data_IF_245340994512
#
_entry.id   IF_245340994512
#
_cell.length_a   1.000
_cell.length_b   1.000
_cell.length_c   1.000
_cell.angle_alpha   90.00
_cell.angle_beta   90.00
_cell.angle_gamma   90.00
#
_symmetry.space_group_name_H-M   'P 1'
#
loop_
_entity.id
_entity.type
_entity.pdbx_description
1 polymer ?
2 polymer ?
#
# COMPACT_ATOMS: atom_id res chain seq x y z
N UNK A 4 2.91 -0.32 -21.20
CA UNK A 4 3.45 -1.17 -22.27
C UNK A 4 3.10 -0.64 -23.66
N UNK A 5 1.84 -0.24 -23.84
CA UNK A 5 1.44 0.43 -25.06
C UNK A 5 1.73 1.91 -25.03
N UNK A 6 1.71 2.51 -26.21
CA UNK A 6 2.40 3.75 -26.45
C UNK A 6 1.48 4.95 -26.25
N UNK A 7 2.05 6.02 -25.71
CA UNK A 7 1.31 7.20 -25.26
C UNK A 7 1.43 8.28 -26.32
N UNK A 8 0.31 8.84 -26.73
CA UNK A 8 0.35 10.06 -27.53
C UNK A 8 -0.46 11.12 -26.80
N UNK A 9 -0.60 12.28 -27.45
CA UNK A 9 -1.28 13.39 -26.78
C UNK A 9 -2.75 13.10 -26.54
N UNK A 10 -3.42 12.44 -27.49
CA UNK A 10 -4.84 12.17 -27.36
C UNK A 10 -5.13 11.39 -26.08
N UNK A 11 -4.35 10.32 -25.85
CA UNK A 11 -4.53 9.52 -24.65
C UNK A 11 -4.23 10.31 -23.38
N UNK A 12 -3.28 11.24 -23.44
CA UNK A 12 -3.02 12.10 -22.29
C UNK A 12 -4.20 13.02 -22.00
N UNK A 13 -4.83 13.58 -23.04
CA UNK A 13 -5.99 14.42 -22.82
C UNK A 13 -7.13 13.63 -22.20
N UNK A 14 -7.35 12.41 -22.68
CA UNK A 14 -8.28 11.53 -21.99
C UNK A 14 -7.90 11.37 -20.52
N UNK A 15 -6.61 11.22 -20.22
CA UNK A 15 -6.21 11.05 -18.83
C UNK A 15 -6.54 12.28 -18.00
N UNK A 16 -6.31 13.47 -18.55
CA UNK A 16 -6.67 14.69 -17.82
C UNK A 16 -8.16 14.73 -17.55
N UNK A 17 -8.96 14.47 -18.57
CA UNK A 17 -10.41 14.56 -18.39
C UNK A 17 -10.89 13.58 -17.31
N UNK A 18 -10.28 12.40 -17.24
CA UNK A 18 -10.67 11.46 -16.19
C UNK A 18 -10.30 11.99 -14.81
N UNK A 19 -9.05 12.47 -14.65
CA UNK A 19 -8.66 13.08 -13.38
C UNK A 19 -9.62 14.20 -12.99
N UNK A 20 -9.94 15.09 -13.93
CA UNK A 20 -10.82 16.22 -13.68
C UNK A 20 -12.19 15.76 -13.23
N UNK A 21 -12.69 14.68 -13.83
CA UNK A 21 -13.93 14.07 -13.37
C UNK A 21 -13.84 13.67 -11.91
N UNK A 22 -12.78 12.95 -11.53
CA UNK A 22 -12.59 12.60 -10.13
C UNK A 22 -12.57 13.85 -9.27
N UNK A 23 -11.89 14.90 -9.73
CA UNK A 23 -11.80 16.15 -8.97
C UNK A 23 -13.18 16.70 -8.69
N UNK A 24 -14.02 16.80 -9.72
CA UNK A 24 -15.39 17.29 -9.50
C UNK A 24 -16.13 16.42 -8.50
N UNK A 25 -15.97 15.10 -8.59
CA UNK A 25 -16.64 14.24 -7.62
C UNK A 25 -16.17 14.55 -6.21
N UNK A 26 -14.88 14.74 -6.02
CA UNK A 26 -14.35 15.03 -4.70
C UNK A 26 -14.55 16.49 -4.29
N UNK A 27 -15.11 17.33 -5.13
CA UNK A 27 -15.41 18.67 -4.64
C UNK A 27 -16.78 18.73 -3.97
N UNK A 28 -17.49 17.61 -3.92
CA UNK A 28 -18.82 17.57 -3.32
C UNK A 28 -18.78 18.09 -1.89
N UNK A 29 -19.55 19.12 -1.56
CA UNK A 29 -19.61 19.55 -0.15
C UNK A 29 -19.89 18.39 0.80
N UNK A 30 -20.82 17.51 0.46
CA UNK A 30 -21.22 16.43 1.37
C UNK A 30 -20.10 15.43 1.61
N UNK A 31 -19.07 15.43 0.75
CA UNK A 31 -17.85 14.69 1.05
C UNK A 31 -17.12 15.30 2.23
N UNK A 32 -16.96 16.63 2.21
CA UNK A 32 -16.25 17.37 3.26
C UNK A 32 -14.83 16.84 3.47
N UNK A 33 -14.07 16.66 2.38
CA UNK A 33 -12.83 15.91 2.51
C UNK A 33 -11.73 16.64 3.28
N UNK A 34 -10.99 15.82 4.03
CA UNK A 34 -9.81 16.17 4.80
C UNK A 34 -8.95 17.29 4.22
N UNK A 35 -8.39 18.10 5.12
CA UNK A 35 -7.30 18.96 4.70
C UNK A 35 -6.07 18.16 4.32
N UNK A 36 -5.85 17.05 4.99
CA UNK A 36 -4.49 16.57 5.18
C UNK A 36 -4.10 15.55 4.12
N UNK A 37 -2.83 15.55 3.66
CA UNK A 37 -2.23 14.59 2.73
C UNK A 37 -2.53 13.18 3.17
N UNK A 38 -2.84 12.30 2.22
CA UNK A 38 -2.88 12.69 0.81
C UNK A 38 -4.18 13.41 0.40
N UNK A 39 -4.10 14.71 0.11
CA UNK A 39 -5.28 15.50 -0.25
C UNK A 39 -5.49 15.44 -1.75
N UNK A 40 -6.46 14.64 -2.17
CA UNK A 40 -6.60 14.29 -3.57
C UNK A 40 -6.79 15.52 -4.45
N UNK A 41 -7.52 16.52 -3.95
CA UNK A 41 -7.86 17.71 -4.71
C UNK A 41 -6.67 18.66 -4.89
N UNK A 42 -5.52 18.35 -4.30
CA UNK A 42 -4.27 18.97 -4.69
C UNK A 42 -3.42 18.06 -5.54
N UNK A 43 -3.52 16.75 -5.33
CA UNK A 43 -2.66 15.81 -6.04
C UNK A 43 -3.00 15.74 -7.52
N UNK A 44 -4.27 15.71 -7.88
CA UNK A 44 -4.54 15.60 -9.30
C UNK A 44 -4.23 16.90 -10.03
N UNK A 45 -4.60 18.06 -9.51
CA UNK A 45 -4.11 19.28 -10.15
C UNK A 45 -2.58 19.34 -10.29
N UNK A 46 -1.86 18.95 -9.24
CA UNK A 46 -0.41 19.03 -9.27
C UNK A 46 0.18 18.01 -10.25
N UNK A 47 -0.35 16.79 -10.27
CA UNK A 47 0.05 15.79 -11.26
C UNK A 47 -0.17 16.30 -12.68
N UNK A 48 -1.36 16.85 -12.93
CA UNK A 48 -1.65 17.43 -14.23
C UNK A 48 -0.62 18.47 -14.63
N UNK A 49 -0.30 19.39 -13.73
CA UNK A 49 0.58 20.49 -14.10
C UNK A 49 2.01 20.02 -14.32
N UNK A 50 2.47 19.03 -13.55
CA UNK A 50 3.78 18.47 -13.86
C UNK A 50 3.76 17.76 -15.20
N UNK A 51 2.65 17.09 -15.54
CA UNK A 51 2.51 16.52 -16.87
C UNK A 51 2.64 17.59 -17.95
N UNK A 52 2.08 18.78 -17.69
CA UNK A 52 2.28 19.88 -18.61
C UNK A 52 3.74 20.22 -18.76
N UNK A 53 4.44 20.35 -17.63
CA UNK A 53 5.86 20.70 -17.69
C UNK A 53 6.65 19.67 -18.48
N UNK A 54 6.24 18.41 -18.46
CA UNK A 54 6.86 17.42 -19.33
C UNK A 54 6.53 17.71 -20.79
N UNK A 55 5.24 17.97 -21.07
CA UNK A 55 4.83 18.17 -22.45
C UNK A 55 5.50 19.37 -23.11
N UNK A 56 5.83 20.39 -22.32
CA UNK A 56 6.47 21.57 -22.89
C UNK A 56 7.94 21.29 -23.22
N UNK A 57 8.55 20.37 -22.49
CA UNK A 57 9.94 20.01 -22.73
C UNK A 57 10.06 19.11 -23.95
N UNK A 58 9.25 18.07 -24.02
CA UNK A 58 9.15 17.19 -25.17
C UNK A 58 8.17 17.76 -26.19
N UNK A 59 8.19 19.08 -26.36
CA UNK A 59 7.17 19.75 -27.17
C UNK A 59 7.24 19.30 -28.61
N UNK A 60 8.43 19.34 -29.20
CA UNK A 60 8.64 18.74 -30.49
C UNK A 60 8.84 17.24 -30.42
N UNK A 61 9.40 16.76 -29.30
CA UNK A 61 9.83 15.37 -29.15
C UNK A 61 8.74 14.48 -28.56
N UNK A 62 7.51 14.58 -29.09
CA UNK A 62 6.41 13.81 -28.53
C UNK A 62 6.50 12.32 -28.86
N UNK A 63 7.06 11.98 -30.02
CA UNK A 63 7.12 10.58 -30.42
C UNK A 63 8.13 9.82 -29.57
N UNK A 64 9.20 10.48 -29.16
CA UNK A 64 10.18 9.84 -28.29
C UNK A 64 9.59 9.52 -26.94
N UNK A 65 8.76 10.42 -26.41
CA UNK A 65 8.24 10.28 -25.06
C UNK A 65 7.18 9.19 -24.98
N UNK A 66 6.35 9.06 -26.02
CA UNK A 66 5.34 8.02 -26.02
C UNK A 66 5.93 6.63 -25.93
N UNK A 67 7.22 6.49 -26.20
CA UNK A 67 7.92 5.21 -26.14
C UNK A 67 8.68 5.00 -24.84
N UNK A 68 8.79 6.01 -24.00
CA UNK A 68 9.52 5.83 -22.75
C UNK A 68 8.79 4.80 -21.90
N UNK A 69 9.45 3.70 -21.62
CA UNK A 69 8.79 2.59 -20.92
C UNK A 69 8.22 3.03 -19.59
N UNK A 70 8.99 3.81 -18.83
CA UNK A 70 8.48 4.35 -17.58
C UNK A 70 7.26 5.21 -17.82
N UNK A 71 7.33 6.11 -18.80
CA UNK A 71 6.23 7.04 -19.05
C UNK A 71 4.98 6.30 -19.50
N UNK A 72 5.15 5.27 -20.31
CA UNK A 72 4.02 4.47 -20.75
C UNK A 72 3.37 3.76 -19.58
N UNK A 73 4.18 3.07 -18.79
CA UNK A 73 3.68 2.34 -17.63
C UNK A 73 2.97 3.28 -16.68
N UNK A 74 3.53 4.47 -16.49
CA UNK A 74 2.94 5.45 -15.58
C UNK A 74 1.62 5.98 -16.10
N UNK A 75 1.54 6.27 -17.40
CA UNK A 75 0.30 6.82 -17.91
C UNK A 75 -0.81 5.78 -17.93
N UNK A 76 -0.48 4.53 -18.20
CA UNK A 76 -1.51 3.52 -18.16
C UNK A 76 -1.95 3.23 -16.73
N UNK A 77 -1.03 3.25 -15.77
CA UNK A 77 -1.44 3.06 -14.38
C UNK A 77 -2.22 4.27 -13.87
N UNK A 78 -1.84 5.48 -14.26
CA UNK A 78 -2.58 6.66 -13.85
C UNK A 78 -4.01 6.60 -14.37
N UNK A 79 -4.15 6.33 -15.66
CA UNK A 79 -5.43 5.97 -16.25
C UNK A 79 -6.18 5.00 -15.36
N UNK A 80 -5.55 3.88 -15.03
CA UNK A 80 -6.21 2.77 -14.37
C UNK A 80 -6.66 3.15 -12.96
N UNK A 81 -5.86 3.96 -12.27
CA UNK A 81 -6.17 4.40 -10.92
C UNK A 81 -7.34 5.36 -10.92
N UNK A 82 -7.32 6.36 -11.80
CA UNK A 82 -8.40 7.33 -11.83
C UNK A 82 -9.72 6.66 -12.23
N UNK A 83 -9.65 5.67 -13.13
CA UNK A 83 -10.83 4.87 -13.44
C UNK A 83 -11.33 4.12 -12.20
N UNK A 84 -10.43 3.38 -11.55
CA UNK A 84 -10.77 2.70 -10.31
C UNK A 84 -11.51 3.63 -9.35
N UNK A 85 -11.09 4.89 -9.29
CA UNK A 85 -11.68 5.84 -8.33
C UNK A 85 -13.07 6.27 -8.75
N UNK A 86 -13.26 6.69 -10.01
CA UNK A 86 -14.60 7.02 -10.48
C UNK A 86 -15.56 5.87 -10.19
N UNK A 87 -15.17 4.65 -10.57
CA UNK A 87 -16.00 3.50 -10.29
C UNK A 87 -16.20 3.26 -8.80
N UNK A 88 -15.25 3.69 -7.98
CA UNK A 88 -15.46 3.65 -6.54
C UNK A 88 -16.60 4.56 -6.14
N UNK A 89 -16.66 5.78 -6.67
CA UNK A 89 -17.80 6.63 -6.35
C UNK A 89 -19.10 6.01 -6.81
N UNK A 90 -19.06 5.30 -7.94
CA UNK A 90 -20.33 4.80 -8.45
C UNK A 90 -20.86 3.63 -7.64
N UNK A 91 -19.99 2.75 -7.16
CA UNK A 91 -20.55 1.64 -6.37
C UNK A 91 -20.68 2.00 -4.90
N UNK A 92 -19.79 2.85 -4.38
CA UNK A 92 -19.95 3.31 -3.01
C UNK A 92 -21.18 4.19 -2.83
N UNK A 93 -21.45 5.06 -3.80
CA UNK A 93 -22.68 5.86 -3.84
C UNK A 93 -22.80 6.76 -2.61
N UNK A 94 -23.95 6.77 -1.93
CA UNK A 94 -24.17 7.66 -0.81
C UNK A 94 -23.29 7.33 0.38
N UNK A 95 -22.87 6.05 0.49
CA UNK A 95 -21.96 5.66 1.56
C UNK A 95 -20.64 6.42 1.53
N UNK A 96 -20.37 7.17 0.46
CA UNK A 96 -19.13 7.94 0.40
C UNK A 96 -19.18 9.20 1.26
N UNK A 97 -20.37 9.66 1.64
CA UNK A 97 -20.46 10.84 2.50
C UNK A 97 -20.44 10.49 3.97
N UNK A 98 -20.52 9.21 4.34
CA UNK A 98 -20.22 8.78 5.69
C UNK A 98 -18.74 8.45 5.78
N UNK A 99 -18.09 8.95 6.83
CA UNK A 99 -16.63 9.00 6.83
C UNK A 99 -15.98 7.66 7.12
N UNK A 100 -16.59 6.85 7.97
CA UNK A 100 -15.98 5.58 8.35
C UNK A 100 -16.37 4.44 7.43
N UNK A 101 -17.34 4.65 6.53
CA UNK A 101 -17.64 3.65 5.52
C UNK A 101 -16.37 3.18 4.86
N UNK A 102 -16.34 1.89 4.52
CA UNK A 102 -15.14 1.40 3.85
C UNK A 102 -14.86 2.08 2.52
N UNK A 103 -15.86 2.42 1.69
CA UNK A 103 -15.52 3.20 0.49
C UNK A 103 -14.64 4.39 0.80
N UNK A 104 -14.91 5.10 1.89
CA UNK A 104 -14.07 6.24 2.23
C UNK A 104 -12.65 5.81 2.54
N UNK A 105 -12.50 4.68 3.22
CA UNK A 105 -11.17 4.12 3.46
C UNK A 105 -10.44 3.89 2.14
N UNK A 106 -11.09 3.21 1.20
CA UNK A 106 -10.47 2.96 -0.09
C UNK A 106 -10.13 4.27 -0.80
N UNK A 107 -11.01 5.27 -0.68
CA UNK A 107 -10.75 6.55 -1.31
C UNK A 107 -9.46 7.16 -0.76
N UNK A 108 -9.25 7.08 0.55
CA UNK A 108 -8.01 7.62 1.08
C UNK A 108 -6.81 6.77 0.72
N UNK A 109 -6.97 5.44 0.64
CA UNK A 109 -5.89 4.58 0.16
C UNK A 109 -5.41 5.00 -1.22
N UNK A 110 -6.34 5.10 -2.17
CA UNK A 110 -5.96 5.56 -3.49
C UNK A 110 -5.46 7.00 -3.48
N UNK A 111 -5.92 7.82 -2.54
CA UNK A 111 -5.31 9.13 -2.40
C UNK A 111 -3.82 9.01 -2.11
N UNK A 112 -3.44 8.08 -1.21
CA UNK A 112 -2.03 7.81 -0.97
C UNK A 112 -1.33 7.42 -2.26
N UNK A 113 -1.93 6.50 -3.01
CA UNK A 113 -1.27 6.03 -4.23
C UNK A 113 -1.05 7.18 -5.20
N UNK A 114 -2.07 8.00 -5.41
CA UNK A 114 -1.90 9.19 -6.24
C UNK A 114 -0.72 10.03 -5.74
N UNK A 115 -0.56 10.12 -4.42
CA UNK A 115 0.51 10.94 -3.87
C UNK A 115 1.87 10.36 -4.23
N UNK A 116 2.08 9.08 -3.91
CA UNK A 116 3.34 8.43 -4.26
C UNK A 116 3.61 8.56 -5.75
N UNK A 117 2.60 8.31 -6.57
CA UNK A 117 2.73 8.44 -8.02
C UNK A 117 3.27 9.81 -8.40
N UNK A 118 2.73 10.85 -7.80
CA UNK A 118 3.22 12.20 -8.10
C UNK A 118 4.69 12.33 -7.71
N UNK A 119 5.08 11.81 -6.54
CA UNK A 119 6.48 11.92 -6.15
C UNK A 119 7.39 11.13 -7.07
N UNK A 120 6.90 9.98 -7.57
CA UNK A 120 7.69 9.16 -8.48
C UNK A 120 7.85 9.84 -9.82
N UNK A 121 6.81 10.51 -10.29
CA UNK A 121 6.91 11.24 -11.55
C UNK A 121 7.89 12.39 -11.42
N UNK A 122 7.71 13.24 -10.40
CA UNK A 122 8.65 14.32 -10.18
C UNK A 122 10.07 13.80 -9.96
N UNK A 123 10.19 12.57 -9.46
CA UNK A 123 11.49 11.97 -9.23
C UNK A 123 12.15 11.46 -10.49
N UNK A 124 11.36 10.89 -11.40
CA UNK A 124 11.91 10.43 -12.67
C UNK A 124 11.92 11.54 -13.72
N UNK A 125 11.05 12.52 -13.60
CA UNK A 125 11.00 13.66 -14.52
C UNK A 125 11.23 14.97 -13.78
N UNK A 126 12.39 15.13 -13.15
CA UNK A 126 12.69 16.41 -12.48
C UNK A 126 12.81 17.49 -13.54
N UNK A 127 12.04 18.57 -13.34
CA UNK A 127 11.92 19.67 -14.29
C UNK A 127 11.30 19.23 -15.60
N UNK A 128 10.64 18.08 -15.63
CA UNK A 128 9.89 17.67 -16.80
C UNK A 128 10.64 16.86 -17.83
N UNK A 129 11.90 16.53 -17.59
CA UNK A 129 12.69 15.79 -18.56
C UNK A 129 13.24 14.52 -17.92
N UNK A 130 13.16 13.43 -18.66
CA UNK A 130 13.46 12.10 -18.14
C UNK A 130 14.88 11.98 -17.62
N UNK A 131 15.02 11.46 -16.40
CA UNK A 131 16.32 11.21 -15.80
C UNK A 131 16.34 9.86 -15.10
N UNK A 132 15.47 8.94 -15.52
CA UNK A 132 15.39 7.64 -14.88
C UNK A 132 16.55 6.72 -15.18
N UNK A 133 17.29 6.99 -16.27
CA UNK A 133 18.51 6.25 -16.54
C UNK A 133 19.67 6.75 -15.70
N UNK A 134 19.61 8.00 -15.24
CA UNK A 134 20.64 8.60 -14.42
C UNK A 134 20.17 8.85 -12.99
N UNK A 135 19.13 8.16 -12.55
CA UNK A 135 18.70 8.27 -11.17
C UNK A 135 19.76 7.68 -10.26
N UNK A 136 20.11 8.42 -9.22
CA UNK A 136 21.19 8.04 -8.31
C UNK A 136 20.57 7.52 -7.03
N UNK A 137 20.62 6.21 -6.87
CA UNK A 137 20.11 5.58 -5.66
C UNK A 137 20.98 6.03 -4.50
N UNK A 138 20.33 6.32 -3.37
CA UNK A 138 21.04 6.94 -2.25
C UNK A 138 22.03 5.98 -1.62
N UNK A 139 21.79 4.68 -1.72
CA UNK A 139 22.58 3.67 -1.05
C UNK A 139 23.47 2.95 -2.05
N UNK A 140 24.79 3.09 -1.88
CA UNK A 140 25.71 2.52 -2.86
C UNK A 140 25.62 1.01 -2.91
N UNK A 141 25.45 0.37 -1.76
CA UNK A 141 25.23 -1.08 -1.74
C UNK A 141 23.98 -1.44 -2.53
N UNK A 142 22.92 -0.64 -2.39
CA UNK A 142 21.72 -0.93 -3.16
C UNK A 142 21.85 -0.45 -4.60
N UNK A 143 22.50 0.70 -4.80
CA UNK A 143 22.77 1.18 -6.14
C UNK A 143 23.46 0.11 -6.98
N UNK A 144 24.49 -0.50 -6.43
CA UNK A 144 25.23 -1.54 -7.14
C UNK A 144 24.33 -2.72 -7.50
N UNK A 145 23.47 -3.15 -6.57
CA UNK A 145 22.54 -4.23 -6.91
C UNK A 145 21.67 -3.83 -8.09
N UNK A 146 21.11 -2.62 -8.04
CA UNK A 146 20.20 -2.19 -9.09
C UNK A 146 20.89 -2.20 -10.44
N UNK A 147 22.09 -1.65 -10.51
CA UNK A 147 22.72 -1.59 -11.82
C UNK A 147 23.31 -2.92 -12.24
N UNK A 148 23.72 -3.73 -11.29
CA UNK A 148 24.28 -5.04 -11.60
C UNK A 148 23.21 -6.00 -12.09
N UNK A 149 21.96 -5.80 -11.69
CA UNK A 149 20.90 -6.68 -12.13
C UNK A 149 20.10 -6.13 -13.29
N UNK A 150 19.94 -4.81 -13.40
CA UNK A 150 19.12 -4.23 -14.45
C UNK A 150 19.77 -3.09 -15.21
N UNK A 151 20.90 -2.57 -14.74
CA UNK A 151 21.61 -1.57 -15.51
C UNK A 151 20.90 -0.24 -15.53
N UNK A 152 20.63 0.23 -16.74
CA UNK A 152 20.05 1.54 -16.97
C UNK A 152 18.55 1.59 -16.72
N UNK A 153 17.92 0.44 -16.51
CA UNK A 153 16.47 0.40 -16.46
C UNK A 153 15.92 1.25 -15.33
N UNK A 154 14.78 1.88 -15.59
CA UNK A 154 14.09 2.68 -14.61
C UNK A 154 12.99 1.90 -13.91
N UNK A 155 12.44 0.90 -14.58
CA UNK A 155 11.29 0.16 -14.07
C UNK A 155 11.41 -1.29 -14.53
N UNK A 156 11.23 -2.21 -13.58
CA UNK A 156 11.32 -3.64 -13.87
C UNK A 156 10.00 -4.29 -13.49
N UNK A 157 9.51 -5.26 -14.25
CA UNK A 157 8.36 -6.04 -13.80
C UNK A 157 8.66 -6.73 -12.48
N UNK A 158 7.59 -7.02 -11.72
CA UNK A 158 7.80 -7.45 -10.33
C UNK A 158 8.45 -8.82 -10.24
N UNK A 159 8.17 -9.70 -11.18
CA UNK A 159 8.71 -11.06 -11.10
C UNK A 159 10.22 -11.05 -11.41
N UNK A 160 10.63 -10.20 -12.35
CA UNK A 160 12.06 -9.95 -12.56
C UNK A 160 12.73 -9.49 -11.27
N UNK A 161 12.21 -8.42 -10.67
CA UNK A 161 12.78 -7.89 -9.43
C UNK A 161 12.77 -8.94 -8.33
N UNK A 162 11.70 -9.72 -8.26
CA UNK A 162 11.60 -10.83 -7.33
C UNK A 162 12.77 -11.78 -7.50
N UNK A 163 13.03 -12.22 -8.74
CA UNK A 163 14.10 -13.19 -8.95
C UNK A 163 15.46 -12.61 -8.58
N UNK A 164 15.79 -11.45 -9.16
CA UNK A 164 17.07 -10.81 -8.89
C UNK A 164 17.31 -10.66 -7.39
N UNK A 165 16.35 -10.04 -6.68
CA UNK A 165 16.54 -9.87 -5.24
C UNK A 165 16.59 -11.21 -4.52
N UNK A 166 15.83 -12.20 -4.99
CA UNK A 166 15.84 -13.49 -4.32
C UNK A 166 17.22 -14.11 -4.30
N UNK A 167 18.05 -13.85 -5.33
CA UNK A 167 19.39 -14.42 -5.25
C UNK A 167 20.24 -13.74 -4.17
N UNK A 168 20.02 -12.44 -3.92
CA UNK A 168 20.84 -11.73 -2.92
C UNK A 168 20.23 -11.84 -1.52
N UNK A 169 18.93 -11.56 -1.41
CA UNK A 169 18.18 -11.74 -0.17
C UNK A 169 17.04 -12.68 -0.48
N UNK A 170 17.16 -13.97 -0.17
CA UNK A 170 16.10 -14.93 -0.53
C UNK A 170 14.80 -14.71 0.24
N UNK A 171 13.72 -15.25 -0.33
CA UNK A 171 12.36 -15.08 0.16
C UNK A 171 11.74 -16.46 0.33
N UNK A 172 11.18 -16.73 1.50
CA UNK A 172 10.73 -18.09 1.79
C UNK A 172 9.48 -18.46 1.01
N UNK A 173 8.49 -17.57 0.96
CA UNK A 173 7.18 -17.91 0.42
C UNK A 173 6.63 -16.79 -0.45
N UNK A 174 5.67 -17.16 -1.30
CA UNK A 174 4.88 -16.16 -2.00
C UNK A 174 4.09 -15.28 -1.05
N UNK A 175 3.84 -15.78 0.16
CA UNK A 175 3.22 -14.96 1.20
C UNK A 175 4.14 -13.79 1.56
N UNK A 176 5.35 -14.11 2.01
CA UNK A 176 6.36 -13.11 2.29
C UNK A 176 6.62 -12.24 1.08
N UNK A 177 6.59 -12.85 -0.12
CA UNK A 177 6.76 -12.08 -1.34
C UNK A 177 5.67 -11.03 -1.52
N UNK A 178 4.43 -11.41 -1.23
CA UNK A 178 3.30 -10.51 -1.45
C UNK A 178 3.28 -9.40 -0.41
N UNK A 179 3.74 -9.68 0.80
CA UNK A 179 3.88 -8.60 1.76
C UNK A 179 4.97 -7.62 1.33
N UNK A 180 6.13 -8.15 0.92
CA UNK A 180 7.18 -7.28 0.42
C UNK A 180 6.68 -6.44 -0.75
N UNK A 181 6.07 -7.09 -1.73
CA UNK A 181 5.38 -6.40 -2.82
C UNK A 181 4.53 -5.26 -2.30
N UNK A 182 3.66 -5.55 -1.33
CA UNK A 182 2.88 -4.51 -0.67
C UNK A 182 3.75 -3.34 -0.26
N UNK A 183 4.96 -3.60 0.23
CA UNK A 183 5.75 -2.50 0.77
C UNK A 183 6.46 -1.69 -0.31
N UNK A 184 7.15 -2.33 -1.26
CA UNK A 184 7.99 -1.57 -2.19
C UNK A 184 7.15 -0.87 -3.25
N UNK A 185 6.14 -1.55 -3.76
CA UNK A 185 5.39 -1.11 -4.94
C UNK A 185 4.38 -0.06 -4.50
N UNK A 186 4.88 1.15 -4.25
CA UNK A 186 4.00 2.20 -3.75
C UNK A 186 2.96 2.63 -4.77
N UNK A 187 3.19 2.31 -6.04
CA UNK A 187 2.33 2.74 -7.14
C UNK A 187 1.37 1.65 -7.58
N UNK A 188 1.56 0.43 -7.10
CA UNK A 188 0.58 -0.65 -7.25
C UNK A 188 0.28 -0.96 -8.71
N UNK A 189 1.34 -1.10 -9.51
CA UNK A 189 1.22 -1.40 -10.93
C UNK A 189 1.94 -2.67 -11.36
N UNK A 190 2.55 -3.38 -10.42
CA UNK A 190 3.33 -4.60 -10.64
C UNK A 190 4.71 -4.31 -11.22
N UNK A 191 5.20 -3.09 -11.05
CA UNK A 191 6.53 -2.70 -11.49
C UNK A 191 7.24 -2.00 -10.34
N UNK A 192 8.51 -2.31 -10.15
CA UNK A 192 9.35 -1.57 -9.22
C UNK A 192 10.17 -0.58 -10.02
N UNK A 193 10.14 0.69 -9.61
CA UNK A 193 10.93 1.73 -10.23
C UNK A 193 12.19 1.94 -9.43
N UNK A 194 13.12 2.69 -10.03
CA UNK A 194 14.34 3.08 -9.33
C UNK A 194 14.02 4.00 -8.17
N UNK A 195 12.93 4.77 -8.29
CA UNK A 195 12.49 5.65 -7.21
C UNK A 195 11.95 4.84 -6.03
N UNK A 196 10.95 4.00 -6.30
CA UNK A 196 10.43 3.11 -5.27
C UNK A 196 11.56 2.35 -4.57
N UNK A 197 12.46 1.79 -5.37
CA UNK A 197 13.57 1.00 -4.84
C UNK A 197 14.47 1.83 -3.94
N UNK A 198 14.83 3.03 -4.38
CA UNK A 198 15.60 3.92 -3.51
C UNK A 198 14.91 4.06 -2.16
N UNK A 199 13.65 4.49 -2.16
CA UNK A 199 12.91 4.72 -0.91
C UNK A 199 12.99 3.48 0.00
N UNK A 200 12.61 2.34 -0.55
CA UNK A 200 12.60 1.11 0.24
C UNK A 200 13.96 0.85 0.85
N UNK A 201 15.01 0.91 0.03
CA UNK A 201 16.35 0.61 0.50
C UNK A 201 16.86 1.65 1.50
N UNK A 202 16.22 2.80 1.60
CA UNK A 202 16.52 3.73 2.68
C UNK A 202 15.79 3.41 3.97
N UNK A 203 14.55 2.91 3.90
CA UNK A 203 13.84 2.61 5.13
C UNK A 203 14.47 1.45 5.87
N UNK A 204 14.79 0.38 5.16
CA UNK A 204 15.28 -0.85 5.76
C UNK A 204 16.76 -1.12 5.44
N UNK A 205 17.58 -0.09 5.48
CA UNK A 205 19.01 -0.28 5.48
C UNK A 205 19.38 -0.89 6.85
N UNK A 206 20.58 -1.49 6.98
CA UNK A 206 21.60 -1.80 5.99
C UNK A 206 21.09 -2.61 4.81
N UNK A 207 21.72 -2.39 3.65
CA UNK A 207 21.58 -3.36 2.57
C UNK A 207 21.87 -4.76 3.08
N UNK A 208 22.92 -4.89 3.90
CA UNK A 208 23.48 -6.18 4.27
C UNK A 208 22.42 -7.13 4.80
N UNK A 209 21.41 -6.59 5.50
CA UNK A 209 20.32 -7.36 6.07
C UNK A 209 18.99 -6.72 5.71
N UNK A 210 18.78 -6.48 4.42
CA UNK A 210 17.59 -5.77 3.97
C UNK A 210 16.32 -6.45 4.48
N UNK A 211 16.02 -7.62 3.95
CA UNK A 211 14.73 -8.26 4.23
C UNK A 211 14.56 -8.60 5.71
N UNK A 212 15.62 -9.05 6.38
CA UNK A 212 15.52 -9.22 7.82
C UNK A 212 15.02 -7.93 8.48
N UNK A 213 15.68 -6.80 8.22
CA UNK A 213 15.21 -5.52 8.74
C UNK A 213 13.76 -5.26 8.37
N UNK A 214 13.35 -5.64 7.17
CA UNK A 214 11.97 -5.43 6.76
C UNK A 214 11.01 -6.31 7.55
N UNK A 215 11.41 -7.53 7.84
CA UNK A 215 10.52 -8.41 8.60
C UNK A 215 10.40 -7.96 10.05
N UNK A 216 11.49 -7.53 10.64
CA UNK A 216 11.46 -7.14 12.05
C UNK A 216 10.71 -5.85 12.29
N UNK A 217 10.85 -4.89 11.38
CA UNK A 217 10.23 -3.57 11.58
C UNK A 217 8.85 -3.47 10.99
N UNK A 218 8.55 -4.20 9.93
CA UNK A 218 7.26 -4.10 9.27
C UNK A 218 6.39 -5.32 9.52
N UNK A 219 6.85 -6.52 9.16
CA UNK A 219 5.98 -7.68 9.12
C UNK A 219 5.52 -8.05 10.52
N UNK A 220 6.44 -8.23 11.44
CA UNK A 220 6.15 -8.77 12.76
C UNK A 220 6.36 -7.75 13.87
N UNK A 221 6.04 -6.49 13.63
CA UNK A 221 6.13 -5.49 14.69
C UNK A 221 4.76 -4.87 14.93
N UNK A 222 4.23 -5.01 16.15
CA UNK A 222 2.92 -4.41 16.46
C UNK A 222 2.91 -2.89 16.46
N UNK A 223 4.07 -2.24 16.45
CA UNK A 223 4.15 -0.79 16.43
C UNK A 223 4.21 -0.16 15.05
N UNK A 224 4.34 -0.97 14.00
CA UNK A 224 4.44 -0.45 12.64
C UNK A 224 3.06 -0.08 12.12
N UNK A 225 2.93 1.14 11.60
CA UNK A 225 1.65 1.70 11.23
C UNK A 225 1.49 2.00 9.75
N UNK A 226 2.50 1.71 8.93
CA UNK A 226 2.52 2.08 7.49
C UNK A 226 2.37 3.59 7.40
N UNK A 227 1.53 4.10 6.52
CA UNK A 227 1.35 5.55 6.35
C UNK A 227 0.22 6.04 7.24
N UNK A 228 0.58 6.79 8.28
CA UNK A 228 -0.37 7.58 9.05
C UNK A 228 0.02 9.04 8.93
N UNK A 229 -0.89 9.93 9.30
CA UNK A 229 -0.54 11.34 9.37
C UNK A 229 -0.11 11.67 10.79
N UNK A 230 0.34 12.90 11.00
CA UNK A 230 0.73 13.35 12.33
C UNK A 230 -0.43 13.19 13.32
N UNK A 231 -1.58 13.77 12.97
CA UNK A 231 -2.73 13.70 13.85
C UNK A 231 -3.35 12.31 13.88
N UNK A 232 -3.08 11.47 12.88
CA UNK A 232 -3.45 10.06 12.98
C UNK A 232 -2.59 9.35 14.01
N UNK A 233 -1.29 9.64 14.01
CA UNK A 233 -0.39 9.12 15.02
C UNK A 233 -0.94 9.41 16.42
N UNK A 234 -1.19 10.70 16.70
CA UNK A 234 -1.65 11.02 18.06
C UNK A 234 -3.07 10.55 18.30
N UNK A 235 -3.92 10.57 17.28
CA UNK A 235 -5.29 10.15 17.46
C UNK A 235 -5.35 8.67 17.85
N UNK A 236 -4.42 7.87 17.32
CA UNK A 236 -4.38 6.48 17.75
C UNK A 236 -3.73 6.35 19.12
N UNK A 237 -2.72 7.16 19.41
CA UNK A 237 -2.15 7.03 20.75
C UNK A 237 -2.99 7.69 21.84
N UNK A 238 -4.07 8.39 21.47
CA UNK A 238 -4.95 9.01 22.46
C UNK A 238 -5.69 7.95 23.25
N UNK A 239 -5.74 6.74 22.73
CA UNK A 239 -6.39 5.64 23.42
C UNK A 239 -5.60 5.15 24.62
N UNK A 240 -4.32 5.44 24.71
CA UNK A 240 -3.48 4.86 25.76
C UNK A 240 -2.88 5.89 26.73
N UNK A 241 -3.49 7.06 26.86
CA UNK A 241 -2.98 8.07 27.79
C UNK A 241 -2.70 7.45 29.15
N UNK A 242 -3.52 6.49 29.56
CA UNK A 242 -3.33 5.83 30.83
C UNK A 242 -2.06 4.99 30.87
N UNK A 243 -1.47 4.68 29.72
CA UNK A 243 -0.35 3.74 29.63
C UNK A 243 0.90 4.48 29.15
N UNK A 244 1.68 5.05 30.05
CA UNK A 244 2.88 5.78 29.64
C UNK A 244 3.89 4.85 29.00
N UNK A 245 4.50 5.32 27.90
CA UNK A 245 5.46 4.52 27.19
C UNK A 245 4.91 3.65 26.07
N UNK A 246 3.61 3.74 25.80
CA UNK A 246 3.05 3.08 24.62
C UNK A 246 3.45 3.86 23.38
N UNK A 247 3.89 3.16 22.34
CA UNK A 247 4.54 3.83 21.23
C UNK A 247 4.13 3.21 19.90
N UNK A 248 4.29 4.02 18.84
CA UNK A 248 4.07 3.59 17.46
C UNK A 248 5.05 4.32 16.56
N UNK A 249 5.32 3.75 15.39
CA UNK A 249 6.11 4.44 14.36
C UNK A 249 5.42 4.29 13.01
N UNK A 250 5.66 5.27 12.14
CA UNK A 250 4.90 5.43 10.91
C UNK A 250 5.77 5.94 9.77
N UNK A 251 5.23 5.77 8.57
CA UNK A 251 5.77 6.33 7.33
C UNK A 251 4.97 7.57 6.95
N UNK A 252 5.67 8.56 6.39
CA UNK A 252 5.06 9.81 5.99
C UNK A 252 4.96 9.89 4.46
N UNK A 253 3.79 10.27 3.97
CA UNK A 253 3.59 10.40 2.53
C UNK A 253 4.23 11.67 1.99
N UNK A 254 4.59 12.59 2.85
CA UNK A 254 5.26 13.83 2.48
C UNK A 254 6.77 13.73 2.63
N UNK A 255 7.26 12.77 3.41
CA UNK A 255 8.68 12.57 3.66
C UNK A 255 8.95 11.10 3.40
N UNK A 256 9.00 10.74 2.13
CA UNK A 256 9.16 9.35 1.75
C UNK A 256 10.59 8.88 2.01
N UNK A 257 10.73 7.63 2.42
CA UNK A 257 12.02 7.13 2.85
C UNK A 257 12.44 7.53 4.25
N UNK A 258 11.50 7.92 5.09
CA UNK A 258 11.79 8.42 6.42
C UNK A 258 10.86 7.76 7.44
N UNK A 259 11.30 7.78 8.70
CA UNK A 259 10.50 7.23 9.80
C UNK A 259 10.07 8.33 10.75
N UNK A 260 8.92 8.14 11.40
CA UNK A 260 8.55 9.00 12.51
C UNK A 260 8.00 8.13 13.62
N UNK A 261 8.13 8.62 14.85
CA UNK A 261 7.69 7.88 16.04
C UNK A 261 6.80 8.78 16.89
N UNK A 262 5.90 8.15 17.63
CA UNK A 262 5.08 8.83 18.60
C UNK A 262 4.89 7.97 19.83
N UNK A 263 4.95 8.57 21.03
CA UNK A 263 4.78 7.79 22.24
C UNK A 263 4.08 8.63 23.29
N UNK A 264 3.65 7.94 24.34
CA UNK A 264 2.83 8.52 25.41
C UNK A 264 3.71 8.69 26.63
N UNK A 265 3.85 9.93 27.09
CA UNK A 265 4.75 10.28 28.16
C UNK A 265 4.12 10.03 29.53
N UNK A 266 4.93 10.16 30.57
CA UNK A 266 4.43 10.07 31.93
C UNK A 266 3.76 11.36 32.39
N UNK A 267 3.88 12.44 31.62
CA UNK A 267 3.20 13.68 31.93
C UNK A 267 1.81 13.75 31.32
N UNK A 268 1.34 12.66 30.74
CA UNK A 268 0.04 12.67 30.10
C UNK A 268 0.03 13.37 28.76
N UNK A 269 1.17 13.44 28.09
CA UNK A 269 1.24 14.01 26.75
C UNK A 269 1.55 12.93 25.74
N UNK A 270 1.31 13.25 24.47
CA UNK A 270 1.64 12.38 23.35
C UNK A 270 2.59 13.16 22.46
N UNK A 271 3.82 12.69 22.35
CA UNK A 271 4.85 13.44 21.63
C UNK A 271 5.46 12.60 20.53
N UNK A 272 5.83 13.27 19.44
CA UNK A 272 6.43 12.62 18.28
C UNK A 272 7.88 13.06 18.11
N UNK A 273 8.68 12.12 17.59
CA UNK A 273 10.14 12.28 17.42
C UNK A 273 10.56 11.60 16.14
N UNK A 274 11.71 12.04 15.57
CA UNK A 274 12.21 11.52 14.33
C UNK A 274 13.68 11.03 14.59
N UNK A 275 14.05 9.81 14.17
CA UNK A 275 15.45 9.38 14.35
C UNK A 275 16.35 9.86 13.22
N UNK A 276 16.63 11.17 13.25
CA UNK A 276 17.41 11.78 12.18
C UNK A 276 18.72 11.05 11.96
N UNK A 277 19.46 10.82 13.03
CA UNK A 277 20.60 9.93 13.03
C UNK A 277 20.25 8.78 13.97
N UNK A 278 20.44 7.54 13.48
CA UNK A 278 20.16 6.20 14.01
C UNK A 278 19.21 5.49 13.05
N UNK A 279 19.56 4.29 12.58
CA UNK A 279 18.56 3.45 11.90
C UNK A 279 17.42 3.15 12.86
N UNK A 280 16.19 3.13 12.32
CA UNK A 280 15.01 3.11 13.18
C UNK A 280 15.12 2.05 14.28
N UNK A 281 15.74 0.91 13.98
CA UNK A 281 15.87 -0.12 15.01
C UNK A 281 16.77 0.36 16.13
N UNK A 282 17.81 1.15 15.82
CA UNK A 282 18.64 1.66 16.90
C UNK A 282 17.90 2.71 17.69
N UNK A 283 17.18 3.61 17.01
CA UNK A 283 16.38 4.59 17.71
C UNK A 283 15.38 3.93 18.64
N UNK A 284 14.77 2.83 18.18
CA UNK A 284 13.85 2.08 19.03
C UNK A 284 14.60 1.43 20.19
N UNK A 285 15.75 0.83 19.91
CA UNK A 285 16.53 0.17 20.96
C UNK A 285 16.90 1.17 22.06
N UNK A 286 17.54 2.26 21.66
CA UNK A 286 17.87 3.34 22.59
C UNK A 286 16.64 3.81 23.34
N UNK A 287 15.57 4.16 22.62
CA UNK A 287 14.37 4.66 23.27
C UNK A 287 13.65 3.65 24.14
N UNK A 288 13.94 2.36 23.96
CA UNK A 288 13.40 1.35 24.84
C UNK A 288 14.20 1.30 26.13
N UNK A 289 15.52 1.15 26.01
CA UNK A 289 16.36 1.28 27.19
C UNK A 289 16.12 2.60 27.88
N UNK A 290 15.94 3.66 27.10
CA UNK A 290 15.69 4.98 27.65
C UNK A 290 14.33 5.07 28.33
N UNK A 291 13.49 4.06 28.17
CA UNK A 291 12.23 4.01 28.87
C UNK A 291 11.08 4.71 28.21
N UNK A 292 11.09 4.85 26.89
CA UNK A 292 10.01 5.51 26.17
C UNK A 292 9.22 4.55 25.29
N UNK A 293 9.89 3.70 24.53
CA UNK A 293 9.19 2.77 23.64
C UNK A 293 9.06 1.43 24.35
N UNK A 294 8.13 1.37 25.31
CA UNK A 294 7.87 0.16 26.08
C UNK A 294 6.78 -0.69 25.47
N UNK A 295 5.71 -0.06 25.02
CA UNK A 295 4.47 -0.76 24.71
C UNK A 295 4.07 -0.45 23.28
N UNK A 296 4.47 -1.28 22.34
CA UNK A 296 4.16 -1.03 20.93
C UNK A 296 2.67 -1.13 20.66
N UNK A 297 2.03 -0.02 20.30
CA UNK A 297 0.58 0.02 20.04
C UNK A 297 -0.21 -0.31 21.30
N UNK A 298 0.31 0.08 22.46
CA UNK A 298 -0.37 -0.19 23.71
C UNK A 298 -0.33 -1.62 24.18
N UNK A 299 0.63 -2.40 23.68
CA UNK A 299 0.73 -3.83 23.97
C UNK A 299 1.94 -4.09 24.85
N UNK A 300 1.85 -5.15 25.64
CA UNK A 300 2.85 -5.34 26.69
C UNK A 300 4.13 -5.90 26.14
N UNK A 301 4.06 -6.82 25.18
CA UNK A 301 5.29 -7.37 24.64
C UNK A 301 5.80 -6.51 23.50
N UNK A 302 7.04 -6.04 23.69
CA UNK A 302 7.80 -5.19 22.80
C UNK A 302 8.86 -6.04 22.12
N UNK A 303 8.89 -6.06 20.80
CA UNK A 303 9.81 -6.97 20.11
C UNK A 303 11.28 -6.62 20.30
N UNK A 304 12.11 -7.64 20.21
CA UNK A 304 13.55 -7.51 20.39
C UNK A 304 14.18 -7.13 19.06
N UNK A 305 14.87 -6.00 19.03
CA UNK A 305 15.55 -5.56 17.83
C UNK A 305 17.07 -5.63 17.94
N UNK A 306 17.58 -6.10 19.07
CA UNK A 306 18.93 -6.64 19.06
C UNK A 306 18.95 -7.86 18.15
N UNK A 307 20.13 -8.23 17.70
CA UNK A 307 20.18 -9.19 16.62
C UNK A 307 19.99 -8.57 15.25
N UNK A 308 19.99 -7.24 15.17
CA UNK A 308 20.15 -6.52 13.92
C UNK A 308 21.43 -5.69 13.94
N UNK A 309 22.40 -6.09 14.75
CA UNK A 309 23.59 -5.30 14.99
C UNK A 309 24.85 -6.12 14.75
N UNK B 4 -10.81 -24.53 -12.14
CA UNK B 4 -9.68 -23.99 -11.38
C UNK B 4 -9.94 -22.54 -10.99
N UNK B 5 -10.07 -22.33 -9.68
CA UNK B 5 -10.54 -21.06 -9.13
C UNK B 5 -9.39 -20.13 -8.79
N UNK B 6 -9.73 -18.94 -8.32
CA UNK B 6 -8.81 -18.08 -7.60
C UNK B 6 -9.58 -17.51 -6.41
N UNK B 7 -9.07 -17.68 -5.20
CA UNK B 7 -7.84 -18.40 -4.83
C UNK B 7 -7.93 -19.92 -5.06
N UNK B 8 -6.78 -20.60 -4.99
CA UNK B 8 -6.76 -22.00 -5.40
C UNK B 8 -7.06 -22.91 -4.23
N UNK B 9 -6.74 -22.50 -3.01
CA UNK B 9 -6.98 -23.32 -1.83
C UNK B 9 -7.39 -22.47 -0.64
N UNK B 10 -8.46 -22.91 0.04
CA UNK B 10 -9.06 -22.22 1.17
C UNK B 10 -9.26 -23.18 2.32
N UNK B 11 -8.88 -22.74 3.52
CA UNK B 11 -8.88 -23.58 4.72
C UNK B 11 -9.13 -22.71 5.93
N UNK B 12 -9.64 -23.35 6.98
CA UNK B 12 -9.80 -22.73 8.29
C UNK B 12 -8.64 -23.19 9.17
N UNK B 13 -8.05 -22.25 9.89
CA UNK B 13 -6.81 -22.51 10.61
C UNK B 13 -6.95 -22.31 12.11
N UNK B 14 -7.86 -21.44 12.56
CA UNK B 14 -8.23 -21.31 13.95
C UNK B 14 -9.74 -21.30 14.03
N UNK B 15 -10.23 -21.76 15.18
CA UNK B 15 -11.65 -22.01 15.39
C UNK B 15 -12.07 -21.57 16.79
N UNK B 16 -13.35 -21.23 16.88
CA UNK B 16 -14.04 -20.79 18.07
C UNK B 16 -15.51 -21.00 17.77
N UNK B 17 -16.36 -21.19 18.78
CA UNK B 17 -17.77 -21.42 18.48
C UNK B 17 -18.41 -20.30 17.69
N UNK B 18 -17.87 -19.08 17.82
CA UNK B 18 -18.41 -17.91 17.16
C UNK B 18 -17.44 -17.28 16.16
N UNK B 19 -16.24 -17.81 16.01
CA UNK B 19 -15.24 -17.21 15.12
C UNK B 19 -14.51 -18.26 14.31
N UNK B 20 -14.10 -17.84 13.10
CA UNK B 20 -13.29 -18.66 12.20
C UNK B 20 -12.17 -17.83 11.61
N UNK B 21 -11.00 -18.46 11.47
CA UNK B 21 -9.85 -17.83 10.82
C UNK B 21 -9.55 -18.58 9.54
N UNK B 22 -9.65 -17.89 8.40
CA UNK B 22 -9.53 -18.52 7.09
C UNK B 22 -8.28 -18.01 6.38
N UNK B 23 -7.65 -18.88 5.59
CA UNK B 23 -6.47 -18.50 4.82
C UNK B 23 -6.55 -19.09 3.42
N UNK B 24 -5.97 -18.36 2.47
CA UNK B 24 -5.89 -18.78 1.08
C UNK B 24 -4.48 -18.52 0.57
N UNK B 25 -4.19 -19.05 -0.61
CA UNK B 25 -2.90 -19.00 -1.28
C UNK B 25 -2.52 -17.57 -1.63
N UNK B 26 -1.30 -17.40 -1.91
CA UNK B 26 -0.96 -16.18 -2.65
C UNK B 26 -1.09 -16.45 -4.15
N UNK B 27 -1.64 -15.53 -4.91
CA UNK B 27 -1.90 -15.79 -6.32
C UNK B 27 -0.66 -15.67 -7.20
N UNK B 28 -0.77 -16.23 -8.41
CA UNK B 28 0.13 -15.90 -9.51
C UNK B 28 -0.49 -14.88 -10.44
N UNK B 29 -1.76 -14.54 -10.21
CA UNK B 29 -2.45 -13.53 -10.97
C UNK B 29 -2.52 -12.29 -10.12
N UNK B 30 -3.00 -11.21 -10.71
CA UNK B 30 -3.17 -9.96 -9.98
C UNK B 30 -4.59 -9.92 -9.44
N UNK B 31 -4.71 -9.71 -8.14
CA UNK B 31 -5.97 -9.49 -7.47
C UNK B 31 -5.94 -8.08 -6.94
N UNK B 32 -6.97 -7.30 -7.22
CA UNK B 32 -7.04 -6.02 -6.55
C UNK B 32 -7.77 -6.14 -5.22
N UNK B 33 -8.86 -6.90 -5.17
CA UNK B 33 -9.45 -7.11 -3.85
C UNK B 33 -10.24 -8.41 -3.82
N UNK B 34 -10.38 -8.96 -2.61
CA UNK B 34 -11.15 -10.16 -2.36
C UNK B 34 -12.48 -9.78 -1.74
N UNK B 35 -13.53 -10.45 -2.19
CA UNK B 35 -14.84 -10.32 -1.57
C UNK B 35 -15.22 -11.66 -0.93
N UNK B 36 -15.34 -11.65 0.39
CA UNK B 36 -15.59 -12.84 1.19
C UNK B 36 -17.04 -12.81 1.66
N UNK B 37 -17.73 -13.94 1.52
CA UNK B 37 -19.12 -14.06 1.93
C UNK B 37 -19.30 -15.30 2.80
N UNK B 38 -20.35 -15.29 3.61
CA UNK B 38 -20.64 -16.40 4.51
C UNK B 38 -22.09 -16.35 4.94
N UNK B 39 -22.58 -17.50 5.38
CA UNK B 39 -23.96 -17.66 5.82
C UNK B 39 -24.26 -19.12 5.99
N UNK B 40 -25.34 -19.39 6.72
CA UNK B 40 -25.76 -20.77 6.95
C UNK B 40 -26.03 -21.48 5.63
N UNK B 41 -25.46 -22.66 5.45
CA UNK B 41 -25.59 -23.39 4.20
C UNK B 41 -27.05 -23.68 3.90
N UNK B 42 -27.39 -23.75 2.62
CA UNK B 42 -28.77 -23.94 2.25
C UNK B 42 -29.67 -22.77 2.58
N UNK B 43 -29.13 -21.62 2.96
CA UNK B 43 -29.92 -20.42 3.14
C UNK B 43 -29.93 -19.60 1.86
N UNK B 44 -30.60 -18.47 1.91
CA UNK B 44 -30.71 -17.55 0.80
C UNK B 44 -29.65 -16.45 0.90
N UNK B 45 -29.49 -15.70 -0.18
CA UNK B 45 -28.48 -14.65 -0.21
C UNK B 45 -28.81 -13.51 0.73
N UNK B 46 -30.09 -13.28 1.00
CA UNK B 46 -30.50 -12.26 1.96
C UNK B 46 -29.84 -12.46 3.31
N UNK B 47 -29.27 -13.63 3.50
CA UNK B 47 -28.66 -13.99 4.74
C UNK B 47 -27.16 -13.98 4.86
N UNK B 48 -26.46 -13.35 3.92
CA UNK B 48 -25.03 -13.17 3.89
C UNK B 48 -25.18 -11.66 3.71
N UNK B 49 -24.37 -10.71 4.21
CA UNK B 49 -23.12 -10.79 4.99
C UNK B 49 -21.87 -11.13 4.15
N UNK B 50 -21.31 -10.06 3.58
CA UNK B 50 -20.07 -10.07 2.82
C UNK B 50 -19.20 -8.89 3.23
N UNK B 51 -17.92 -8.99 2.93
CA UNK B 51 -16.96 -7.92 3.22
C UNK B 51 -15.76 -8.09 2.30
N UNK B 52 -14.84 -7.14 2.34
CA UNK B 52 -13.78 -7.04 1.35
C UNK B 52 -12.43 -6.85 2.00
N UNK B 53 -11.41 -7.47 1.42
CA UNK B 53 -10.06 -7.51 1.96
C UNK B 53 -9.10 -7.17 0.83
N UNK B 54 -7.97 -6.50 1.08
CA UNK B 54 -7.01 -6.27 0.01
C UNK B 54 -6.58 -7.56 -0.65
N UNK B 55 -6.07 -7.44 -1.88
CA UNK B 55 -5.46 -8.55 -2.56
C UNK B 55 -4.08 -8.90 -2.08
N UNK B 56 -3.53 -8.07 -1.20
CA UNK B 56 -2.24 -8.29 -0.57
C UNK B 56 -2.34 -9.13 0.69
N UNK B 57 -3.54 -9.60 1.03
CA UNK B 57 -3.76 -10.37 2.24
C UNK B 57 -4.12 -11.81 1.93
N UNK B 58 -3.80 -12.69 2.86
CA UNK B 58 -3.99 -14.13 2.72
C UNK B 58 -4.92 -14.70 3.76
N UNK B 59 -5.35 -13.90 4.74
CA UNK B 59 -6.13 -14.37 5.87
C UNK B 59 -7.27 -13.41 6.17
N UNK B 60 -8.32 -13.95 6.78
CA UNK B 60 -9.41 -13.12 7.25
C UNK B 60 -10.06 -13.76 8.46
N UNK B 61 -10.71 -12.93 9.27
CA UNK B 61 -11.35 -13.33 10.52
C UNK B 61 -12.85 -13.08 10.41
N UNK B 62 -13.67 -14.10 10.64
CA UNK B 62 -15.11 -13.96 10.63
C UNK B 62 -15.63 -14.20 12.03
N UNK B 63 -16.55 -13.35 12.49
CA UNK B 63 -17.04 -13.37 13.87
C UNK B 63 -18.54 -13.21 13.88
N UNK B 64 -19.14 -13.57 15.02
CA UNK B 64 -20.58 -13.49 15.20
C UNK B 64 -21.35 -14.70 14.74
N UNK B 65 -20.68 -15.82 14.48
CA UNK B 65 -21.37 -17.01 14.01
C UNK B 65 -21.90 -17.79 15.19
N UNK B 66 -23.16 -18.16 15.13
CA UNK B 66 -23.71 -18.97 16.21
C UNK B 66 -23.22 -20.40 16.06
N UNK B 67 -22.91 -21.07 17.16
CA UNK B 67 -22.23 -22.37 17.08
C UNK B 67 -23.15 -23.54 16.79
N UNK B 68 -22.56 -24.60 16.24
CA UNK B 68 -23.33 -25.73 15.75
C UNK B 68 -23.96 -25.53 14.39
N UNK B 69 -23.67 -24.42 13.71
CA UNK B 69 -24.34 -24.11 12.44
C UNK B 69 -23.36 -24.31 11.29
N UNK B 70 -23.88 -24.91 10.22
CA UNK B 70 -23.15 -25.16 8.98
C UNK B 70 -23.09 -23.88 8.14
N UNK B 71 -21.89 -23.36 7.90
CA UNK B 71 -21.73 -22.15 7.10
C UNK B 71 -21.04 -22.46 5.77
N UNK B 72 -21.45 -21.76 4.73
CA UNK B 72 -20.75 -21.82 3.44
C UNK B 72 -20.01 -20.50 3.25
N UNK B 73 -18.72 -20.60 2.98
CA UNK B 73 -17.85 -19.44 2.89
C UNK B 73 -17.24 -19.38 1.50
N UNK B 74 -17.28 -18.21 0.90
CA UNK B 74 -16.80 -18.03 -0.46
C UNK B 74 -15.80 -16.90 -0.51
N UNK B 75 -14.71 -17.11 -1.23
CA UNK B 75 -13.81 -16.03 -1.61
C UNK B 75 -13.94 -15.83 -3.11
N UNK B 76 -14.16 -14.57 -3.48
CA UNK B 76 -14.16 -14.04 -4.84
C UNK B 76 -12.91 -13.18 -4.98
N UNK B 77 -12.30 -13.21 -6.16
CA UNK B 77 -11.12 -12.43 -6.48
C UNK B 77 -11.45 -11.46 -7.59
N UNK B 78 -11.25 -10.17 -7.35
CA UNK B 78 -11.64 -9.13 -8.28
C UNK B 78 -10.44 -8.36 -8.79
N UNK B 79 -10.36 -8.26 -10.12
CA UNK B 79 -9.41 -7.44 -10.85
C UNK B 79 -10.18 -6.34 -11.57
N UNK B 80 -9.64 -5.12 -11.55
CA UNK B 80 -10.25 -4.02 -12.29
C UNK B 80 -9.89 -4.07 -13.77
N UNK B 81 -10.83 -3.77 -14.63
CA UNK B 81 -10.60 -3.79 -16.05
C UNK B 81 -11.00 -2.41 -16.40
N UNK B 82 -11.23 -2.08 -17.66
CA UNK B 82 -11.53 -0.71 -18.00
C UNK B 82 -12.92 -0.23 -17.66
N UNK B 83 -13.72 -1.18 -17.24
CA UNK B 83 -15.16 -1.11 -16.95
C UNK B 83 -15.47 -0.93 -15.47
N UNK B 84 -14.77 -1.67 -14.62
CA UNK B 84 -15.27 -2.06 -13.32
C UNK B 84 -14.53 -3.31 -12.91
N UNK B 85 -14.85 -3.79 -11.71
CA UNK B 85 -14.21 -5.00 -11.23
C UNK B 85 -14.89 -6.25 -11.81
N UNK B 86 -14.06 -7.22 -12.15
CA UNK B 86 -14.47 -8.51 -12.69
C UNK B 86 -13.83 -9.58 -11.85
N UNK B 87 -14.39 -10.78 -11.89
CA UNK B 87 -13.94 -11.82 -10.97
C UNK B 87 -13.42 -13.02 -11.74
N UNK B 88 -12.51 -13.74 -11.10
CA UNK B 88 -12.16 -15.08 -11.51
C UNK B 88 -13.18 -16.06 -10.96
N UNK B 89 -12.97 -17.35 -11.23
CA UNK B 89 -13.80 -18.36 -10.59
C UNK B 89 -13.59 -18.30 -9.08
N UNK B 90 -14.59 -18.68 -8.30
CA UNK B 90 -14.51 -18.51 -6.85
C UNK B 90 -14.22 -19.82 -6.14
N UNK B 91 -13.87 -19.78 -4.85
CA UNK B 91 -13.66 -21.02 -4.09
C UNK B 91 -14.40 -20.91 -2.77
N UNK B 92 -15.05 -21.99 -2.37
CA UNK B 92 -15.95 -22.03 -1.23
C UNK B 92 -15.70 -23.29 -0.42
N UNK B 93 -15.85 -23.17 0.90
CA UNK B 93 -15.72 -24.28 1.81
C UNK B 93 -16.93 -24.26 2.74
N UNK B 94 -17.29 -25.44 3.25
CA UNK B 94 -18.39 -25.57 4.21
C UNK B 94 -17.83 -25.94 5.56
N UNK B 95 -18.21 -25.19 6.59
CA UNK B 95 -17.57 -25.28 7.90
C UNK B 95 -18.59 -25.25 9.01
N UNK B 96 -18.56 -26.27 9.86
CA UNK B 96 -19.41 -26.41 11.02
C UNK B 96 -18.65 -25.94 12.25
N UNK B 97 -19.15 -24.92 12.91
CA UNK B 97 -18.51 -24.45 14.12
C UNK B 97 -18.93 -25.27 15.32
#
# INVERSE_FOLDING_TARGET
GSPPGTVDKKMVEKCWKLMDKVVRLCQNPKLALKNSPPYILDLLPDTYQHLRTILSRYEGKMETLGENEYFRVFMENLMKKTKQTISLFKEGKERMYEENSQPRRNLTKLSLIFSHMLAELKGIFPSGLFQGDTFRITKADAAEFWRKAFGEKTIVPWKSFRQALHEVHPISSGLEAMALKSTIDLTCNDYISVFEFDIFTRLFQPWSSLLRNWNSLAVTHPGYMAFLTYDEVKARLQKFIHKPGSYIFRLSCTRLGQWAIGYVTADGNILQTIPHNKPLFQALIDGFREGFYLFPDGRNQNPDLTGLC
GSVSSVPTKLEVVAATPTSLLISWDAPAVTVDFYLITYGETGAAGSYFQAFEVPGSKSTATISGLKPGVDYTITIYAEYYYEDGYYIYSPISINYRT
#
